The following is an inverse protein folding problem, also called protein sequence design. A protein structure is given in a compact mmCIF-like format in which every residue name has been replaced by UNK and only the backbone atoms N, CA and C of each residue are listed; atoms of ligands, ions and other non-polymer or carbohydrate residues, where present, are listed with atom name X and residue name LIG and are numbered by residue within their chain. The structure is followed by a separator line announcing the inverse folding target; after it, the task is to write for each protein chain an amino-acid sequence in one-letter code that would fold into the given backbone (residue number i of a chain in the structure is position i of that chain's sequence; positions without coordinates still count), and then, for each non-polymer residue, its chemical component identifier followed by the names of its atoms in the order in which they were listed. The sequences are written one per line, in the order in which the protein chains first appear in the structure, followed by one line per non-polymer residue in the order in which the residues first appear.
data_IF_883105016958
#
_entry.id   IF_883105016958
#
_cell.length_a   1.000
_cell.length_b   1.000
_cell.length_c   1.000
_cell.angle_alpha   90.00
_cell.angle_beta   90.00
_cell.angle_gamma   90.00
#
_symmetry.space_group_name_H-M   'P 1'
#
loop_
_entity.id
_entity.type
_entity.pdbx_description
1 polymer ?
#
# COMPACT_ATOMS: atom_id res chain seq x y z
N UNK A 1 -5.50 14.68 -1.10
CA UNK A 1 -4.60 15.13 -1.76
C UNK A 1 -3.44 14.09 -2.03
N UNK A 2 -3.96 13.35 -3.62
CA UNK A 2 -3.32 12.00 -3.83
C UNK A 2 -1.93 12.16 -3.97
N UNK A 3 -1.43 11.80 -2.39
CA UNK A 3 0.22 11.59 -1.75
C UNK A 3 -0.03 10.09 -1.95
N UNK A 4 -0.51 9.03 -1.69
CA UNK A 4 -0.77 7.99 -1.66
C UNK A 4 -0.24 6.91 -3.39
N UNK A 5 -0.19 7.85 -4.11
CA UNK A 5 0.12 7.10 -5.75
C UNK A 5 1.87 7.07 -5.60
N UNK A 6 2.25 8.73 -5.30
CA UNK A 6 3.71 8.40 -5.51
C UNK A 6 4.40 7.40 -4.22
N UNK A 7 3.82 7.62 -2.89
CA UNK A 7 4.26 6.44 -2.18
C UNK A 7 4.57 5.46 -2.59
N UNK A 8 3.41 5.05 -3.15
CA UNK A 8 3.10 3.47 -4.18
C UNK A 8 4.25 3.04 -4.84
N UNK A 9 3.79 3.92 -5.59
CA UNK A 9 4.69 3.84 -6.98
C UNK A 9 6.48 3.77 -6.64
N UNK A 10 6.66 4.96 -5.99
CA UNK A 10 8.53 4.66 -5.04
C UNK A 10 8.56 3.02 -4.40
N UNK A 11 7.33 2.55 -3.70
CA UNK A 11 8.30 1.30 -3.08
C UNK A 11 8.21 0.53 -4.23
N UNK A 12 7.38 0.22 -5.14
CA UNK A 12 7.01 -0.57 -6.40
C UNK A 12 8.46 -0.20 -7.03
N UNK A 13 8.52 0.83 -7.47
CA UNK A 13 9.85 1.21 -7.98
C UNK A 13 11.33 0.42 -7.54
N UNK A 14 11.56 0.91 -6.33
CA UNK A 14 12.47 0.38 -5.15
C UNK A 14 12.24 -1.22 -5.26
N UNK A 15 11.44 -2.21 -4.99
CA UNK A 15 11.00 -3.18 -4.82
C UNK A 15 11.47 -3.72 -6.47
N UNK A 16 10.81 -3.66 -7.41
CA UNK A 16 11.47 -3.77 -9.07
C UNK A 16 13.23 -3.30 -9.05
N UNK A 17 14.10 -2.51 -8.20
CA UNK A 17 15.33 -2.12 -8.91
C UNK A 17 16.25 -3.26 -7.67
N UNK A 18 15.62 -3.29 -6.43
CA UNK A 18 16.28 -4.46 -5.60
C UNK A 18 16.06 -5.62 -6.43
N UNK A 19 14.95 -6.13 -6.81
CA UNK A 19 14.74 -7.07 -7.13
C UNK A 19 15.71 -7.87 -8.05
N UNK A 20 15.80 -6.79 -8.89
CA UNK A 20 16.56 -6.85 -10.58
C UNK A 20 18.18 -7.05 -10.05
N UNK A 21 18.58 -6.29 -8.95
CA UNK A 21 19.40 -6.31 -8.03
C UNK A 21 20.50 -7.64 -7.43
N UNK A 22 18.97 -8.10 -7.00
CA UNK A 22 19.42 -9.78 -6.84
C UNK A 22 18.72 -10.24 -7.44
N UNK A 23 18.84 -10.49 -8.76
CA UNK A 23 19.04 -11.73 -9.74
C UNK A 23 17.39 -12.51 -9.64
N UNK A 24 16.27 -11.61 -9.57
CA UNK A 24 15.05 -12.02 -9.54
C UNK A 24 14.57 -11.64 -10.72
N UNK A 25 13.89 -12.38 -11.71
CA UNK A 25 13.03 -12.25 -12.49
C UNK A 25 12.74 -11.09 -12.83
N UNK A 26 12.58 -10.22 -13.95
CA UNK A 26 12.15 -8.95 -13.90
C UNK A 26 10.75 -9.49 -14.05
N UNK A 27 9.97 -9.74 -14.58
CA UNK A 27 8.45 -9.87 -14.02
C UNK A 27 7.81 -9.95 -12.37
N UNK A 28 8.60 -10.97 -11.93
CA UNK A 28 8.41 -11.53 -10.73
C UNK A 28 8.92 -10.52 -9.41
N UNK A 29 9.86 -9.95 -10.00
CA UNK A 29 10.58 -8.03 -8.88
C UNK A 29 9.45 -6.77 -8.95
N UNK A 30 9.18 -6.86 -10.37
CA UNK A 30 7.70 -5.87 -11.05
C UNK A 30 6.80 -6.03 -10.22
N UNK A 31 5.75 -7.48 -9.67
CA UNK A 31 4.63 -7.45 -8.88
C UNK A 31 5.01 -7.95 -7.77
N UNK A 32 6.06 -8.29 -7.03
CA UNK A 32 6.43 -8.18 -5.60
C UNK A 32 6.77 -6.65 -5.19
N UNK A 33 7.22 -6.14 -6.30
CA UNK A 33 7.09 -4.65 -5.92
C UNK A 33 5.43 -3.81 -5.51
N UNK A 34 4.77 -4.29 -6.70
CA UNK A 34 3.35 -3.80 -6.55
C UNK A 34 2.82 -4.26 -5.73
N UNK A 35 3.16 -5.81 -5.17
CA UNK A 35 2.42 -6.09 -4.17
C UNK A 35 3.01 -5.12 -2.81
N UNK A 36 3.84 -5.27 -2.53
CA UNK A 36 4.66 -4.22 -1.72
C UNK A 36 3.91 -3.06 -1.31
N UNK A 37 3.73 -2.31 -2.27
CA UNK A 37 3.15 -0.97 -2.26
C UNK A 37 1.51 -1.00 -1.85
N UNK A 38 0.77 -2.10 -2.20
CA UNK A 38 -0.39 -2.56 -2.29
C UNK A 38 -0.89 -2.24 -0.37
N UNK A 39 0.89 -3.51 0.26
CA UNK A 39 0.29 -3.87 1.41
C UNK A 39 0.92 -2.33 2.62
N UNK A 40 1.79 -1.43 1.94
CA UNK A 40 1.98 -0.35 2.29
C UNK A 40 0.84 0.72 2.90
N UNK A 41 -0.09 0.86 1.47
CA UNK A 41 -0.98 1.85 1.54
C UNK A 41 -2.22 1.26 2.74
N UNK A 42 -2.32 0.42 2.85
CA UNK A 42 -2.81 -0.71 3.80
C UNK A 42 -3.29 -0.65 5.32
N UNK A 43 -1.56 -1.17 5.41
CA UNK A 43 -1.45 -1.34 6.98
C UNK A 43 -1.04 0.44 7.14
N UNK A 44 -1.16 1.28 6.30
CA UNK A 44 -1.02 3.11 6.61
C UNK A 44 -2.65 3.05 6.78
N UNK A 45 -3.30 2.75 6.24
CA UNK A 45 -4.78 2.76 6.85
C UNK A 45 -5.37 2.38 7.85
N UNK A 46 -4.38 1.42 8.43
CA UNK A 46 -4.94 0.44 9.66
C UNK A 46 -4.09 1.48 10.98
N UNK A 47 -3.01 1.60 10.65
CA UNK A 47 -2.21 2.97 11.82
C UNK A 47 -3.08 3.83 11.81
N UNK A 48 -3.45 4.47 11.20
CA UNK A 48 -4.31 5.85 11.08
C UNK A 48 -5.69 5.92 11.46
N UNK A 49 -6.57 4.36 11.53
CA UNK A 49 -8.14 3.69 12.27
C UNK A 49 -7.03 3.67 13.33
N UNK A 50 -6.14 3.03 13.90
CA UNK A 50 -5.40 2.59 15.36
C UNK A 50 -5.37 4.11 16.29
N UNK A 51 -5.00 5.24 15.50
CA UNK A 51 -4.47 6.38 16.07
C UNK A 51 -5.88 7.16 16.61
N UNK A 52 -7.00 7.31 15.44
CA UNK A 52 -8.45 7.87 15.68
C UNK A 52 -9.17 7.31 17.17
N UNK A 53 -9.18 5.95 16.78
CA UNK A 53 -9.76 5.04 18.02
C UNK A 53 -8.81 5.55 19.28
N UNK A 54 -7.66 5.35 19.39
CA UNK A 54 -6.86 5.74 20.71
C UNK A 54 -7.16 6.96 21.22
N UNK A 55 -7.25 8.15 20.32
CA UNK A 55 -7.54 9.33 20.53
C UNK A 55 -9.21 9.54 21.23
N UNK A 56 -10.15 8.68 20.37
CA UNK A 56 -11.02 8.87 20.54
C UNK A 56 -11.53 7.98 22.16
N UNK A 57 -11.39 7.00 22.21
CA UNK A 57 -11.91 5.86 23.33
C UNK A 57 -10.45 5.42 23.80
N UNK A 58 -9.39 5.47 23.64
CA UNK A 58 -7.62 4.65 23.96
C UNK A 58 -7.60 5.70 25.99
N UNK A 59 -8.14 6.80 25.96
CA UNK A 59 -7.48 7.69 27.13
C UNK A 59 -6.38 7.54 26.86
N UNK A 60 -5.66 7.55 25.21
CA UNK A 60 -4.26 7.65 25.06
C UNK A 60 -3.74 6.39 24.97
N UNK A 61 -3.94 5.12 25.07
CA UNK A 61 -3.32 4.08 24.93
C UNK A 61 -4.07 2.94 24.76
N UNK A 62 -3.25 2.47 23.53
CA UNK A 62 -2.87 1.02 22.60
C UNK A 62 -3.71 -0.23 23.46
N UNK A 63 -3.37 -0.29 24.52
CA UNK A 63 -3.85 -1.44 25.40
C UNK A 63 -5.15 -1.67 25.76
N UNK A 64 -6.09 -0.16 25.24
CA UNK A 64 -7.49 -0.14 25.70
C UNK A 64 -8.36 -1.21 24.62
N UNK A 65 -7.68 -0.83 23.30
CA UNK A 65 -7.42 -0.78 21.77
C UNK A 65 -8.41 -2.64 21.94
N UNK A 66 -9.41 -2.94 21.05
CA UNK A 66 -9.80 -4.59 20.66
C UNK A 66 -8.75 -4.82 19.53
N UNK A 67 -8.02 -6.24 19.96
CA UNK A 67 -7.33 -6.51 19.26
C UNK A 67 -7.19 -6.59 17.53
N UNK A 68 -8.23 -6.25 16.82
CA UNK A 68 -8.51 -6.26 15.88
C UNK A 68 -9.02 -4.89 15.21
N UNK A 69 -9.14 -4.06 16.02
CA UNK A 69 -9.89 -2.69 15.31
C UNK A 69 -9.96 -2.21 14.80
N UNK A 70 -8.31 -2.10 14.31
CA UNK A 70 -7.61 -1.71 12.78
C UNK A 70 -7.81 -2.02 11.82
N UNK A 71 -8.50 -3.76 11.55
CA UNK A 71 -9.06 -3.77 10.50
C UNK A 71 -10.42 -3.74 10.06
N UNK A 72 -11.37 -3.05 11.05
CA UNK A 72 -12.40 -2.75 10.94
C UNK A 72 -13.15 -1.61 9.80
N UNK A 73 -12.25 -1.96 8.24
CA UNK A 73 -12.83 -1.99 7.04
C UNK A 73 -14.05 -0.87 6.73
N UNK A 74 -14.81 -0.81 7.46
CA UNK A 74 -15.86 -0.24 6.82
C UNK A 74 -16.17 0.86 8.35
N UNK A 75 -15.27 0.63 9.00
CA UNK A 75 -14.93 2.29 9.89
C UNK A 75 -13.94 3.19 9.25
N UNK A 76 -13.60 2.74 8.51
CA UNK A 76 -12.35 3.63 7.62
C UNK A 76 -12.96 4.81 7.08
N UNK A 77 -12.13 5.90 6.67
CA UNK A 77 -12.51 7.03 6.22
C UNK A 77 -12.74 7.45 4.83
N UNK A 78 -13.73 7.38 4.42
CA UNK A 78 -13.85 6.97 2.74
C UNK A 78 -13.07 7.49 1.76
N UNK A 79 -12.73 8.72 2.09
CA UNK A 79 -11.69 9.90 1.10
C UNK A 79 -10.10 8.90 1.29
N UNK A 80 -9.88 8.18 2.18
CA UNK A 80 -8.79 7.38 2.46
C UNK A 80 -8.92 6.08 2.23
N UNK A 81 -10.11 5.30 1.82
CA UNK A 81 -10.50 4.43 1.07
C UNK A 81 -10.54 4.89 -0.26
N UNK A 82 -10.72 5.82 -0.64
CA UNK A 82 -10.14 6.23 -2.37
C UNK A 82 -9.02 6.20 -2.55
N UNK A 83 -8.49 7.19 -2.23
CA UNK A 83 -6.74 7.19 -1.87
C UNK A 83 -6.11 5.77 -2.30
N UNK A 84 -6.96 5.15 -1.32
CA UNK A 84 -5.71 3.65 -1.07
C UNK A 84 -6.08 2.70 -2.11
N UNK A 85 -7.64 2.91 -2.84
CA UNK A 85 -7.65 2.09 -4.21
C UNK A 85 -7.14 2.45 -5.20
N UNK A 86 -6.98 3.89 -5.45
CA UNK A 86 -6.48 4.62 -6.54
C UNK A 86 -5.10 4.27 -6.34
N UNK A 87 -4.30 4.19 -5.67
CA UNK A 87 -2.93 4.09 -5.60
C UNK A 87 -2.69 2.54 -5.61
N UNK A 88 -3.98 1.26 -5.11
CA UNK A 88 -2.79 0.36 -6.02
C UNK A 88 -3.88 0.06 -7.04
N UNK A 89 -4.60 0.65 -7.78
CA UNK A 89 -4.73 0.37 -8.96
C UNK A 89 -3.47 1.56 -10.23
N UNK A 90 -3.45 2.15 -9.44
CA UNK A 90 -2.13 3.09 -9.75
C UNK A 90 -0.82 2.21 -10.03
N UNK A 91 -0.11 1.48 -9.09
CA UNK A 91 0.65 0.08 -8.98
C UNK A 91 0.05 -0.70 -10.02
N UNK A 92 -0.87 -1.44 -9.77
CA UNK A 92 -1.24 -2.12 -11.30
C UNK A 92 -1.23 -1.77 -12.31
N UNK A 93 -1.70 -0.87 -12.38
CA UNK A 93 -1.53 0.08 -13.97
C UNK A 93 -0.21 0.14 -14.53
N UNK A 94 0.70 0.46 -13.35
CA UNK A 94 2.33 0.39 -13.26
C UNK A 94 3.05 -0.87 -13.94
N UNK A 95 2.76 -1.59 -13.69
CA UNK A 95 3.17 -3.37 -13.32
C UNK A 95 2.74 -3.35 -14.69
N UNK A 96 1.53 -3.32 -15.02
CA UNK A 96 0.91 -3.88 -16.20
C UNK A 96 1.77 -3.17 -17.58
N UNK A 97 1.60 -1.71 -17.52
CA UNK A 97 2.70 -0.96 -18.58
C UNK A 97 4.07 -1.25 -18.76
N UNK A 98 4.68 -1.75 -17.35
CA UNK A 98 6.74 -1.80 -17.76
C UNK A 98 5.99 -3.20 -17.98
N UNK A 99 5.48 -4.13 -17.64
CA UNK A 99 5.35 -5.19 -18.15
C UNK A 99 5.36 -5.55 -19.72
N UNK A 100 4.20 -4.95 -20.29
CA UNK A 100 4.15 -5.33 -21.56
C UNK A 100 5.28 -4.18 -22.37
N UNK A 101 5.72 -3.20 -21.95
CA UNK A 101 6.63 -2.51 -23.15
C UNK A 101 8.33 -3.04 -22.85
N UNK A 102 8.94 -3.68 -21.80
CA UNK A 102 9.73 -4.93 -21.40
C UNK A 102 9.00 -6.33 -22.41
N UNK A 103 8.02 -6.87 -22.59
CA UNK A 103 7.88 -7.71 -23.27
C UNK A 103 7.45 -7.89 -24.61
N UNK A 104 7.99 -6.44 -25.16
CA UNK A 104 8.20 -6.36 -26.60
C UNK A 104 9.10 -6.84 -27.23
N UNK A 105 8.99 -7.51 -28.48
CA UNK A 105 10.13 -7.92 -29.08
C UNK A 105 11.04 -7.22 -29.86
#
# INVERSE_FOLDING_TARGET
MFAHVPLALIIQCLGWALGRRLGVPHRASLWLGCFAAGIACIVREITQHEYRWIEAFGHGRRANMPALEGLAFWDWNRHSIEETIVAIAASVLFALLVDRWVSRP
#
